data_IF_978561167844
#
_entry.id   IF_978561167844
#
_cell.length_a   1.000
_cell.length_b   1.000
_cell.length_c   1.000
_cell.angle_alpha   90.00
_cell.angle_beta   90.00
_cell.angle_gamma   90.00
#
_symmetry.space_group_name_H-M   'P 1'
#
loop_
_entity.id
_entity.type
_entity.pdbx_description
1 polymer ?
#
# COMPACT_ATOMS: atom_id res chain seq x y z
N UNK A 1 1.58 -18.22 0.88
CA UNK A 1 2.56 -18.75 2.04
C UNK A 1 2.55 -17.99 2.98
N UNK A 2 2.51 -18.13 4.05
CA UNK A 2 2.57 -16.88 5.38
C UNK A 2 3.73 -17.07 5.67
N UNK A 3 4.07 -15.46 6.27
CA UNK A 3 5.04 -15.31 6.42
C UNK A 3 5.54 -15.36 8.45
N UNK A 4 6.27 -16.25 8.66
CA UNK A 4 6.44 -15.89 10.03
C UNK A 4 6.56 -14.80 10.70
N UNK A 5 5.74 -14.94 12.09
CA UNK A 5 5.97 -13.95 12.89
C UNK A 5 7.36 -13.82 13.97
N UNK A 6 7.98 -13.34 13.48
CA UNK A 6 9.23 -12.91 13.98
C UNK A 6 9.42 -12.01 15.30
N UNK A 7 8.90 -12.23 16.65
CA UNK A 7 8.57 -11.23 17.91
C UNK A 7 9.24 -10.48 18.39
N UNK A 8 10.05 -9.56 16.84
CA UNK A 8 10.20 -7.98 17.24
C UNK A 8 9.65 -6.80 17.34
N UNK A 9 9.82 -6.60 18.06
CA UNK A 9 9.25 -5.10 18.60
C UNK A 9 8.87 -4.41 17.17
N UNK A 10 7.45 -4.13 16.90
CA UNK A 10 6.78 -3.10 15.83
C UNK A 10 7.49 -1.85 16.06
N UNK A 11 8.03 -1.64 14.63
CA UNK A 11 8.63 -0.14 14.63
C UNK A 11 7.87 0.89 14.38
N UNK A 12 8.67 2.14 15.44
CA UNK A 12 7.39 2.88 15.40
C UNK A 12 6.52 3.86 14.40
N UNK A 13 6.96 3.41 13.00
CA UNK A 13 6.44 3.99 11.62
C UNK A 13 5.22 3.23 12.11
N UNK A 14 5.23 1.64 11.94
CA UNK A 14 3.92 0.95 11.84
C UNK A 14 3.18 0.50 13.02
N UNK A 15 3.86 0.62 14.46
CA UNK A 15 3.01 0.89 15.39
C UNK A 15 2.42 2.21 15.63
N UNK A 16 2.47 3.20 14.95
CA UNK A 16 1.52 4.19 14.40
C UNK A 16 0.23 3.84 13.87
N UNK A 17 0.95 2.98 12.94
CA UNK A 17 -0.50 2.53 11.94
C UNK A 17 -1.53 1.73 12.82
N UNK A 18 -1.20 0.70 14.00
CA UNK A 18 -1.55 -0.33 14.64
C UNK A 18 -2.73 -0.03 15.49
N UNK A 19 -2.90 0.84 16.00
CA UNK A 19 -3.30 1.46 17.37
C UNK A 19 -4.77 1.32 16.79
N UNK A 20 -5.59 -0.05 17.31
CA UNK A 20 -6.72 -0.83 16.92
C UNK A 20 -7.73 -0.11 16.47
N UNK A 21 -8.24 1.27 16.78
CA UNK A 21 -9.18 2.27 16.32
C UNK A 21 -9.09 3.48 15.04
N UNK A 22 -7.19 3.46 15.56
CA UNK A 22 -6.93 4.85 13.95
C UNK A 22 -6.10 3.99 13.05
N UNK A 23 -6.36 2.72 12.77
CA UNK A 23 -5.72 2.61 10.97
C UNK A 23 -6.16 2.84 10.30
N UNK A 24 -7.97 3.36 10.06
CA UNK A 24 -8.25 4.37 9.18
C UNK A 24 -7.69 5.56 8.87
N UNK A 25 -7.33 6.80 10.13
CA UNK A 25 -7.29 7.92 10.49
C UNK A 25 -5.91 8.32 10.36
N UNK A 26 -4.89 7.50 10.99
CA UNK A 26 -3.77 7.51 10.60
C UNK A 26 -3.11 7.16 9.19
N UNK A 27 -3.79 5.89 8.78
CA UNK A 27 -3.18 5.30 7.14
C UNK A 27 -3.80 6.63 6.13
N UNK A 28 -4.63 7.27 6.22
CA UNK A 28 -5.50 8.35 5.68
C UNK A 28 -4.66 9.79 5.96
N UNK A 29 -4.00 10.17 7.19
CA UNK A 29 -3.21 10.81 7.24
C UNK A 29 -1.46 10.66 6.74
N UNK A 30 -1.24 9.30 6.44
CA UNK A 30 -0.30 9.27 5.96
C UNK A 30 -0.23 9.05 4.50
N UNK A 31 -1.10 8.80 3.81
CA UNK A 31 -1.43 8.77 2.46
C UNK A 31 -1.64 10.52 1.75
N UNK A 32 -1.95 10.95 2.48
CA UNK A 32 -1.81 12.82 2.28
C UNK A 32 -0.53 13.50 2.74
N UNK A 33 -0.06 12.60 3.26
CA UNK A 33 1.47 13.59 3.69
C UNK A 33 2.44 13.86 2.64
N UNK A 34 2.38 15.18 2.90
CA UNK A 34 3.59 15.38 1.82
C UNK A 34 5.21 14.55 1.94
N UNK A 35 5.22 14.13 2.98
CA UNK A 35 6.36 13.06 3.23
C UNK A 35 6.08 11.78 2.92
N UNK A 36 5.06 11.59 2.43
CA UNK A 36 4.77 9.64 2.51
C UNK A 36 5.61 8.62 1.53
N UNK A 37 6.67 9.41 0.65
CA UNK A 37 8.03 8.82 0.05
C UNK A 37 8.64 8.85 1.06
N UNK A 38 8.67 9.19 2.47
CA UNK A 38 9.87 9.06 3.65
C UNK A 38 9.05 8.29 4.59
N UNK A 39 7.59 8.18 4.36
CA UNK A 39 7.24 6.36 5.05
C UNK A 39 7.78 5.60 4.72
N UNK A 40 7.46 5.56 3.28
CA UNK A 40 8.07 4.12 2.71
C UNK A 40 9.54 4.01 3.05
N UNK A 41 10.66 4.79 3.14
CA UNK A 41 12.56 4.94 3.16
C UNK A 41 11.70 4.21 4.54
N UNK A 42 11.35 4.25 5.75
CA UNK A 42 11.17 3.89 7.05
C UNK A 42 10.43 3.01 6.92
N UNK A 43 9.94 2.40 6.16
CA UNK A 43 9.26 1.18 6.40
C UNK A 43 10.78 -0.28 6.05
N UNK A 44 11.14 0.40 4.86
CA UNK A 44 12.47 -0.47 4.58
C UNK A 44 13.97 -0.20 5.84
N UNK A 45 13.75 0.52 6.12
CA UNK A 45 14.73 1.00 7.61
C UNK A 45 14.43 0.21 8.65
N UNK A 46 13.17 0.07 8.82
CA UNK A 46 12.59 -0.81 9.68
C UNK A 46 13.53 -1.94 10.23
N UNK A 47 14.61 -2.65 9.28
CA UNK A 47 15.22 -3.79 9.21
C UNK A 47 14.28 -4.92 10.13
N UNK A 48 13.39 -5.24 9.25
CA UNK A 48 12.37 -6.90 9.62
C UNK A 48 13.19 -7.76 8.69
N UNK A 49 14.02 -8.65 9.41
CA UNK A 49 14.40 -9.93 8.24
C UNK A 49 14.07 -10.52 7.43
N UNK A 50 12.74 -10.30 7.16
CA UNK A 50 11.71 -10.80 5.87
C UNK A 50 11.16 -9.66 5.11
N UNK A 51 11.76 -8.20 5.40
CA UNK A 51 11.05 -7.16 4.66
C UNK A 51 11.28 -7.32 3.35
N UNK A 52 12.52 -7.46 2.95
CA UNK A 52 13.03 -7.18 1.87
C UNK A 52 12.52 -8.24 0.98
N UNK A 53 12.73 -9.65 1.19
CA UNK A 53 11.59 -10.79 0.40
C UNK A 53 10.13 -10.87 0.50
N UNK A 54 9.52 -10.28 1.11
CA UNK A 54 8.08 -9.91 1.14
C UNK A 54 8.01 -8.81 0.31
N UNK A 55 8.58 -7.57 0.26
CA UNK A 55 8.87 -6.79 -0.64
C UNK A 55 8.68 -6.85 -2.21
N UNK A 56 9.86 -7.27 -2.82
CA UNK A 56 10.26 -8.53 -3.80
C UNK A 56 8.72 -8.69 -3.80
N UNK A 57 8.46 -10.00 -3.30
CA UNK A 57 7.12 -10.83 -3.69
C UNK A 57 5.62 -10.49 -3.71
N UNK A 58 5.60 -9.08 -3.02
CA UNK A 58 4.47 -7.79 -2.95
C UNK A 58 4.80 -6.69 -4.34
N UNK A 59 5.95 -6.49 -5.01
CA UNK A 59 6.41 -5.87 -5.84
C UNK A 59 5.96 -6.61 -7.55
N UNK A 60 6.49 -7.79 -7.30
CA UNK A 60 5.72 -8.44 -8.49
C UNK A 60 4.53 -9.09 -8.69
N UNK A 61 3.51 -9.51 -7.38
CA UNK A 61 2.12 -9.46 -7.39
C UNK A 61 1.37 -8.50 -7.78
N UNK A 62 2.13 -7.22 -7.59
CA UNK A 62 1.49 -5.34 -8.27
C UNK A 62 2.05 -5.13 -9.55
N UNK A 63 3.07 -5.25 -10.07
CA UNK A 63 3.73 -5.36 -11.40
C UNK A 63 3.02 -6.40 -12.43
N UNK A 64 2.59 -7.17 -11.89
CA UNK A 64 1.57 -8.66 -12.72
C UNK A 64 0.27 -7.96 -12.99
N UNK A 65 -0.22 -7.39 -12.07
CA UNK A 65 -1.23 -7.19 -11.72
C UNK A 65 -1.63 -5.64 -13.05
N UNK A 66 -0.61 -4.89 -12.65
CA UNK A 66 -0.25 -3.50 -13.30
C UNK A 66 -0.58 -3.65 -14.87
N UNK A 67 0.44 -4.75 -15.37
CA UNK A 67 0.53 -4.92 -16.58
C UNK A 67 -0.69 -5.72 -17.56
N UNK A 68 -1.69 -5.88 -16.64
CA UNK A 68 -3.43 -5.96 -17.50
C UNK A 68 -3.75 -4.85 -17.01
N UNK A 69 -3.14 -4.03 -16.86
CA UNK A 69 -4.37 -2.42 -16.77
C UNK A 69 -3.59 -1.28 -17.57
N UNK A 70 -2.72 -1.47 -18.85
CA UNK A 70 -1.53 -0.77 -19.20
C UNK A 70 -1.50 0.82 -19.38
N UNK A 71 -3.16 1.22 -19.02
CA UNK A 71 -3.54 2.52 -18.96
C UNK A 71 -2.99 3.63 -17.65
N UNK A 72 -2.74 2.37 -16.65
CA UNK A 72 -1.64 2.65 -15.25
C UNK A 72 -0.60 2.91 -16.00
N UNK A 73 0.31 3.90 -14.89
CA UNK A 73 1.74 3.49 -15.09
C UNK A 73 2.81 2.43 -14.10
N UNK A 74 3.53 2.63 -14.19
CA UNK A 74 4.19 1.53 -13.50
C UNK A 74 4.61 1.80 -12.01
N UNK A 75 4.36 1.15 -11.01
CA UNK A 75 4.86 0.98 -9.45
C UNK A 75 6.37 1.58 -9.20
N UNK A 76 5.92 2.66 -8.64
CA UNK A 76 7.06 3.89 -8.09
C UNK A 76 7.73 3.18 -7.28
N UNK A 77 8.13 3.73 -5.80
CA UNK A 77 8.36 3.86 -4.92
C UNK A 77 7.77 2.29 -4.30
N UNK A 78 7.93 1.61 -3.15
CA UNK A 78 7.51 0.23 -2.95
C UNK A 78 8.48 0.06 -1.39
N UNK A 79 8.12 -0.10 -0.39
CA UNK A 79 8.64 -0.61 0.45
C UNK A 79 7.49 -2.04 1.20
N UNK A 80 8.17 -2.97 1.66
CA UNK A 80 7.42 -3.24 3.04
C UNK A 80 8.71 -3.09 4.41
N UNK A 81 7.47 -2.87 5.36
CA UNK A 81 8.09 -3.29 6.90
C UNK A 81 7.69 -4.47 7.62
N UNK A 82 7.60 -4.74 8.90
CA UNK A 82 7.32 -5.69 9.42
C UNK A 82 5.26 -6.05 9.28
N UNK A 83 4.79 -5.58 8.96
CA UNK A 83 3.50 -5.61 9.19
C UNK A 83 2.97 -5.13 7.52
N UNK A 84 3.55 -4.29 7.02
CA UNK A 84 2.78 -3.32 6.24
C UNK A 84 3.98 -3.09 4.80
N UNK A 85 2.93 -2.67 3.61
CA UNK A 85 3.66 -2.52 2.70
C UNK A 85 3.29 -1.11 2.19
N UNK A 86 3.65 -0.05 1.26
CA UNK A 86 3.35 1.04 0.98
C UNK A 86 4.10 1.18 -0.46
N UNK A 87 3.24 2.02 -1.01
CA UNK A 87 3.56 2.67 -2.22
C UNK A 87 3.10 3.22 -3.06
N UNK A 88 3.70 4.23 -4.43
CA UNK A 88 3.21 4.62 -5.21
C UNK A 88 3.37 4.08 -6.32
N UNK A 89 1.64 4.47 -7.56
CA UNK A 89 1.72 4.54 -9.12
C UNK A 89 1.07 5.37 -9.69
N UNK A 90 2.39 5.80 -10.52
CA UNK A 90 1.89 7.36 -11.81
C UNK A 90 0.64 7.03 -12.15
N UNK A 91 -0.58 7.25 -11.97
CA UNK A 91 -2.10 7.13 -12.51
C UNK A 91 -2.31 8.05 -14.00
N UNK A 92 -1.77 8.77 -13.99
CA UNK A 92 -2.01 9.85 -15.54
C UNK A 92 -3.12 10.89 -14.67
N UNK A 93 -4.18 11.01 -15.43
CA UNK A 93 -5.30 11.52 -15.37
C UNK A 93 -6.51 10.46 -15.32
N UNK A 94 -6.28 9.15 -15.25
CA UNK A 94 -7.31 8.68 -15.39
C UNK A 94 -7.71 7.61 -14.20
N UNK A 95 -8.67 8.32 -13.02
CA UNK A 95 -8.24 7.99 -11.94
C UNK A 95 -9.44 6.72 -11.85
N UNK A 96 -10.13 6.54 -12.90
CA UNK A 96 -11.44 5.87 -12.72
C UNK A 96 -10.63 4.43 -12.91
N UNK A 97 -9.25 4.05 -14.02
CA UNK A 97 -9.07 3.23 -14.33
C UNK A 97 -8.36 2.78 -13.08
N UNK A 98 -7.63 3.54 -12.11
CA UNK A 98 -7.16 2.96 -10.59
C UNK A 98 -8.08 2.38 -10.09
N UNK A 99 -9.29 3.34 -9.72
CA UNK A 99 -10.48 2.74 -8.88
C UNK A 99 -10.65 1.24 -9.63
N UNK A 100 -10.81 1.25 -10.43
CA UNK A 100 -11.35 -0.39 -11.21
C UNK A 100 -10.16 -1.71 -10.82
N UNK A 101 -8.94 -1.05 -10.95
CA UNK A 101 -7.56 -2.04 -11.10
C UNK A 101 -7.39 -2.43 -9.63
N UNK A 102 -7.87 -1.35 -8.67
CA UNK A 102 -7.77 -1.82 -6.91
C UNK A 102 -8.37 -2.90 -6.43
N UNK A 103 -10.04 -2.52 -7.33
CA UNK A 103 -10.87 -3.33 -7.04
C UNK A 103 -10.30 -5.28 -7.64
N UNK A 104 -10.32 -5.01 -8.84
CA UNK A 104 -9.74 -6.00 -9.46
C UNK A 104 -8.09 -6.99 -8.66
N UNK A 105 -7.70 -6.09 -8.26
CA UNK A 105 -6.41 -6.48 -7.19
C UNK A 105 -6.49 -7.11 -6.13
N UNK A 106 -7.74 -6.86 -5.65
CA UNK A 106 -8.34 -7.62 -4.34
C UNK A 106 -8.50 -8.97 -4.04
N UNK A 107 -9.52 -9.14 -5.79
CA UNK A 107 -9.83 -10.38 -6.22
C UNK A 107 -8.76 -11.88 -6.74
N UNK A 108 -7.76 -10.72 -7.24
CA UNK A 108 -6.76 -11.41 -8.19
C UNK A 108 -5.36 -11.96 -7.67
N UNK A 109 -5.41 -10.88 -6.19
CA UNK A 109 -3.94 -11.17 -5.33
C UNK A 109 -3.64 -12.73 -4.41
N UNK A 110 -2.46 -12.93 -5.40
CA UNK A 110 -2.29 -14.54 -5.16
C UNK A 110 -2.10 -14.25 -3.31
N UNK A 111 -1.24 -13.33 -3.06
CA UNK A 111 -0.77 -12.62 -1.86
C UNK A 111 -1.64 -11.94 -0.71
N UNK A 112 -1.55 -11.98 0.40
CA UNK A 112 -2.93 -11.59 1.25
C UNK A 112 -2.54 -10.10 1.32
N UNK A 113 -3.69 -9.43 0.96
CA UNK A 113 -4.06 -8.37 1.38
C UNK A 113 -4.84 -7.95 2.31
N UNK A 114 -5.36 -8.41 3.82
CA UNK A 114 -6.27 -8.08 4.43
C UNK A 114 -6.82 -6.73 4.69
N UNK A 115 -6.49 -5.88 4.73
CA UNK A 115 -6.45 -4.33 4.80
C UNK A 115 -5.31 -3.81 3.47
N UNK A 116 -5.91 -2.92 2.56
CA UNK A 116 -5.90 -2.18 1.57
C UNK A 116 -6.45 -0.82 1.71
N UNK A 117 -5.66 0.02 1.75
CA UNK A 117 -5.58 1.83 1.87
C UNK A 117 -5.35 2.23 0.66
N UNK A 118 -6.18 3.09 -0.33
CA UNK A 118 -5.08 4.04 -1.26
C UNK A 118 -5.90 5.63 -1.20
N UNK A 119 -4.98 6.61 -1.96
CA UNK A 119 -5.71 7.55 -2.22
C UNK A 119 -5.09 8.02 -3.78
N UNK A 120 -5.65 8.87 -4.55
CA UNK A 120 -5.39 9.75 -5.26
C UNK A 120 -4.79 11.13 -5.08
N UNK A 121 -3.45 11.39 -5.48
CA UNK A 121 -2.81 12.23 -5.25
C UNK A 121 -2.14 13.56 -6.19
N UNK A 122 -3.22 14.60 -6.83
CA UNK A 122 -3.39 15.34 -7.84
C UNK A 122 -1.96 16.02 -7.66
N UNK A 123 -0.91 15.90 -8.66
CA UNK A 123 0.18 16.60 -8.94
C UNK A 123 0.15 18.21 -9.56
N UNK A 124 0.87 18.90 -8.87
CA UNK A 124 0.67 20.68 -9.40
C UNK A 124 0.77 20.41 -11.15
N UNK A 125 1.37 19.69 -12.29
CA UNK A 125 1.51 19.29 -13.46
C UNK A 125 0.18 19.04 -14.00
N UNK A 126 -0.92 18.56 -12.92
CA UNK A 126 -2.06 18.10 -13.75
C UNK A 126 -1.92 16.68 -14.21
N UNK A 127 -0.90 15.87 -13.68
CA UNK A 127 -1.08 14.10 -13.19
C UNK A 127 -1.42 13.38 -12.37
N UNK A 128 -1.85 12.49 -11.83
CA UNK A 128 -1.88 11.59 -10.40
C UNK A 128 -1.34 10.42 -10.65
N UNK A 129 -0.93 11.13 -8.76
CA UNK A 129 -0.11 9.71 -8.34
C UNK A 129 -1.46 9.19 -7.28
N UNK A 130 -0.99 7.51 -7.38
CA UNK A 130 -2.18 6.90 -6.40
C UNK A 130 -0.82 6.34 -5.40
N UNK A 131 -1.49 6.59 -4.22
CA UNK A 131 -1.19 6.08 -3.01
C UNK A 131 -1.42 4.76 -2.30
N UNK A 132 -0.76 3.97 -1.88
CA UNK A 132 -0.97 2.82 -1.45
C UNK A 132 -0.89 2.39 -0.12
N UNK A 133 -1.51 2.11 0.81
CA UNK A 133 -1.09 0.97 1.96
C UNK A 133 -1.36 -0.05 2.49
N UNK A 134 -1.53 -1.00 2.94
CA UNK A 134 -1.44 -2.18 3.20
C UNK A 134 -1.01 -3.22 4.14
N UNK A 135 -1.59 -3.77 4.85
CA UNK A 135 -1.46 -5.00 5.52
C UNK A 135 -0.85 -6.58 4.69
N UNK A 136 -0.32 -6.52 5.29
CA UNK A 136 0.66 -8.13 4.74
C UNK A 136 0.49 -9.39 5.34
N UNK A 137 -0.43 -9.24 6.93
CA UNK A 137 -0.88 -10.37 7.82
C UNK A 137 -1.76 -9.50 9.01
N UNK A 138 -2.42 -10.88 9.18
CA UNK A 138 -3.80 -10.62 10.06
C UNK A 138 -5.65 -10.71 9.02
N UNK A 139 -6.64 -10.66 10.31
CA UNK A 139 -7.86 -10.74 9.36
C UNK A 139 -7.72 -8.70 9.56
N UNK A 140 -7.81 -8.51 7.76
CA UNK A 140 -8.24 -6.78 7.92
C UNK A 140 -9.72 -7.18 7.84
N UNK A 141 -10.15 -6.13 8.60
CA UNK A 141 -11.97 -5.62 7.62
C UNK A 141 -11.38 -4.79 6.52
N UNK A 142 -12.08 -5.32 5.02
CA UNK A 142 -12.39 -4.00 3.92
C UNK A 142 -12.38 -3.09 4.47
N UNK A 143 -12.00 -1.32 3.97
CA UNK A 143 -12.32 -0.04 4.22
C UNK A 143 -12.37 0.28 2.50
N UNK A 144 -13.44 0.13 2.00
CA UNK A 144 -13.49 0.78 0.57
C UNK A 144 -13.77 2.52 1.10
N UNK A 145 -12.67 3.39 0.86
CA UNK A 145 -12.93 4.08 0.90
C UNK A 145 -13.68 5.23 -0.30
N UNK A 146 -14.77 4.57 -0.01
CA UNK A 146 -15.48 5.07 -1.33
C UNK A 146 -16.89 5.91 -0.77
N UNK A 147 -16.74 7.31 -0.72
CA UNK A 147 -18.19 7.79 -0.55
C UNK A 147 -19.08 7.54 -1.33
N UNK A 148 -20.27 6.94 -0.25
CA UNK A 148 -21.91 6.81 -0.88
C UNK A 148 -22.94 7.91 -0.35
N UNK A 149 -23.82 7.48 -0.78
CA UNK A 149 -24.63 9.53 -1.19
C UNK A 149 -24.91 9.80 0.26
#
# INVERSE_FOLDING_TARGET
MAWPATDAAIPAAEAALLTQGMVNDRVHTALKAADFDDFIVSLQAANAPDAGERGAAYRTELEDALQRAPELGHLGRFACGHTFCAGTIRIGRDRKAFDTWIGALQDQATLPMPTLSHRTILAPDGSSEARLVFTTRGAGGFISSGKRP
#
